data_IF_488032407723
#
_entry.id   IF_488032407723
#
_cell.length_a   1.000
_cell.length_b   1.000
_cell.length_c   1.000
_cell.angle_alpha   90.00
_cell.angle_beta   90.00
_cell.angle_gamma   90.00
#
_symmetry.space_group_name_H-M   'P 1'
#
loop_
_entity.id
_entity.type
_entity.pdbx_description
1 polymer ?
#
# COMPACT_ATOMS: atom_id res chain seq x y z
N UNK A 1 10.15 2.17 12.15
CA UNK A 1 10.09 0.96 10.97
C UNK A 1 10.49 2.42 9.87
N UNK A 2 11.24 1.24 9.38
CA UNK A 2 11.95 1.23 7.81
C UNK A 2 10.62 1.62 6.94
N UNK A 3 11.09 2.37 5.90
CA UNK A 3 9.71 2.13 4.58
C UNK A 3 9.60 0.47 4.26
N UNK A 4 10.61 -0.06 3.93
CA UNK A 4 10.13 -1.36 3.53
C UNK A 4 9.20 -2.48 4.24
N UNK A 5 9.27 -2.08 5.87
CA UNK A 5 8.24 -2.49 6.59
C UNK A 5 6.70 -1.89 6.98
N UNK A 6 6.91 -0.52 6.52
CA UNK A 6 5.56 0.08 6.31
C UNK A 6 4.51 -0.51 4.87
N UNK A 7 5.51 -0.57 4.38
CA UNK A 7 4.94 -1.20 2.75
C UNK A 7 4.43 -2.80 2.75
N UNK A 8 5.19 -2.91 3.52
CA UNK A 8 4.38 -4.81 4.15
C UNK A 8 3.31 -5.37 5.04
N UNK A 9 3.44 -4.16 5.91
CA UNK A 9 2.50 -4.26 6.75
C UNK A 9 1.11 -3.45 5.86
N UNK A 10 1.51 -2.85 5.51
CA UNK A 10 0.20 -1.92 4.41
C UNK A 10 0.02 -3.12 3.55
N UNK A 11 0.61 -3.72 2.74
CA UNK A 11 0.25 -5.22 1.54
C UNK A 11 -0.42 -6.01 2.30
N UNK A 12 -0.15 -6.67 3.72
CA UNK A 12 -0.38 -7.63 4.72
C UNK A 12 -2.08 -7.29 4.97
N UNK A 13 -2.26 -5.61 5.34
CA UNK A 13 -3.51 -5.31 6.12
C UNK A 13 -4.02 -5.17 4.57
N UNK A 14 -4.00 -4.61 3.43
CA UNK A 14 -5.09 -4.94 2.19
C UNK A 14 -5.31 -6.52 1.61
N UNK A 15 -4.30 -7.76 2.33
CA UNK A 15 -4.69 -8.74 1.71
C UNK A 15 -5.87 -9.13 2.49
N UNK A 16 -5.44 -9.17 4.53
CA UNK A 16 -6.27 -9.16 4.80
C UNK A 16 -8.05 -8.76 4.85
N UNK A 17 -8.02 -7.49 4.08
CA UNK A 17 -8.99 -7.05 4.11
C UNK A 17 -9.85 -7.45 2.98
N UNK A 18 -9.18 -7.88 1.79
CA UNK A 18 -9.83 -8.41 0.55
C UNK A 18 -10.54 -9.95 1.07
N UNK A 19 -9.68 -10.96 1.66
CA UNK A 19 -9.99 -11.73 2.28
C UNK A 19 -11.14 -11.81 3.17
N UNK A 20 -11.42 -10.53 3.94
CA UNK A 20 -12.68 -9.99 4.39
C UNK A 20 -13.56 -9.72 3.55
N UNK A 21 -13.78 -8.84 2.37
CA UNK A 21 -14.63 -8.63 1.74
C UNK A 21 -14.99 -10.14 0.73
N UNK A 22 -14.48 -10.76 0.35
CA UNK A 22 -14.80 -12.11 0.06
C UNK A 22 -15.23 -12.94 0.32
N UNK A 23 -15.14 -12.70 2.00
CA UNK A 23 -15.54 -13.38 3.25
C UNK A 23 -16.91 -13.02 3.48
N UNK A 24 -17.31 -11.85 3.04
CA UNK A 24 -18.57 -10.76 3.67
C UNK A 24 -18.16 -10.48 5.02
N UNK A 25 -17.03 -10.50 5.90
CA UNK A 25 -16.76 -10.16 6.76
C UNK A 25 -16.83 -8.44 7.11
N UNK A 26 -16.57 -7.65 5.82
CA UNK A 26 -16.95 -6.27 5.58
C UNK A 26 -17.45 -6.01 4.03
N UNK A 27 -18.39 -4.67 4.10
CA UNK A 27 -18.52 -4.05 2.98
C UNK A 27 -17.78 -3.40 2.00
N UNK A 28 -17.99 -3.36 1.25
CA UNK A 28 -17.25 -2.72 -0.09
C UNK A 28 -16.93 -1.08 0.73
N UNK A 29 -17.58 -0.38 1.28
CA UNK A 29 -17.67 0.98 1.55
C UNK A 29 -16.87 0.72 2.64
N UNK A 30 -16.69 0.30 3.40
CA UNK A 30 -15.73 -0.12 4.62
C UNK A 30 -14.57 -0.31 4.29
N UNK A 31 -14.71 -1.13 3.36
CA UNK A 31 -12.75 -1.62 2.04
C UNK A 31 -12.28 -0.89 1.75
N UNK A 32 -13.33 0.46 1.03
CA UNK A 32 -12.72 1.61 0.44
C UNK A 32 -12.08 2.37 1.05
N UNK A 33 -12.64 2.60 2.60
CA UNK A 33 -12.17 3.61 3.44
C UNK A 33 -11.06 3.28 4.45
N UNK A 34 -10.60 1.77 4.45
CA UNK A 34 -9.71 1.63 5.19
C UNK A 34 -8.63 1.35 4.04
N UNK A 35 -8.54 1.45 2.92
CA UNK A 35 -7.70 1.42 2.09
C UNK A 35 -7.43 3.00 1.57
N UNK A 36 -7.99 3.68 1.42
CA UNK A 36 -7.84 5.27 1.71
C UNK A 36 -7.19 5.51 2.26
N UNK A 37 -7.21 5.26 3.73
CA UNK A 37 -6.42 5.63 4.75
C UNK A 37 -4.84 5.08 5.14
N UNK A 38 -4.63 3.80 4.28
CA UNK A 38 -3.87 2.79 4.48
C UNK A 38 -2.81 3.59 3.73
N UNK A 39 -3.80 3.96 2.62
CA UNK A 39 -2.65 4.71 1.42
C UNK A 39 -1.96 6.26 1.46
N UNK A 40 -3.25 6.61 2.74
CA UNK A 40 -2.83 8.12 2.80
C UNK A 40 -1.67 7.93 4.29
N UNK A 41 -1.32 7.15 5.09
CA UNK A 41 -0.91 7.02 5.37
C UNK A 41 0.64 6.05 4.75
N UNK A 42 0.64 5.71 4.13
CA UNK A 42 2.01 5.38 3.33
C UNK A 42 2.54 6.92 2.84
N UNK A 43 1.72 7.61 2.34
CA UNK A 43 2.03 8.67 1.34
C UNK A 43 2.91 9.65 2.41
N UNK A 44 2.41 9.90 3.67
CA UNK A 44 2.98 10.86 4.63
C UNK A 44 4.17 9.60 5.20
N UNK A 45 4.52 8.95 4.93
CA UNK A 45 6.02 8.06 5.38
C UNK A 45 7.05 7.90 3.98
N UNK A 46 6.56 7.75 2.63
CA UNK A 46 7.54 7.86 1.91
C UNK A 46 8.62 8.75 1.58
N UNK A 47 10.00 8.15 2.04
CA UNK A 47 10.60 9.39 1.44
C UNK A 47 11.00 9.80 -0.07
N UNK A 48 10.56 9.18 -0.98
CA UNK A 48 10.49 9.23 -2.58
C UNK A 48 9.40 9.86 -2.71
N UNK A 49 9.44 11.59 -3.37
CA UNK A 49 8.15 12.36 -3.82
C UNK A 49 7.35 11.92 -4.30
N UNK A 50 8.45 11.53 -5.67
CA UNK A 50 7.12 10.60 -6.92
C UNK A 50 6.84 9.28 -6.62
N UNK A 51 7.26 8.44 -5.29
CA UNK A 51 5.82 7.56 -5.10
C UNK A 51 5.21 7.73 -4.05
N UNK A 52 5.29 8.64 -3.58
CA UNK A 52 4.15 9.70 -2.35
C UNK A 52 3.05 10.14 -3.24
N UNK A 53 3.67 10.90 -4.35
CA UNK A 53 2.77 11.63 -5.36
C UNK A 53 1.51 10.73 -6.04
N UNK A 54 2.47 9.04 -6.70
CA UNK A 54 1.54 8.23 -6.89
C UNK A 54 0.49 7.82 -5.85
N UNK A 55 0.83 7.57 -4.69
CA UNK A 55 0.02 6.68 -3.82
C UNK A 55 -1.04 7.63 -2.86
N UNK A 56 -0.67 9.06 -3.23
CA UNK A 56 -1.50 10.32 -2.83
C UNK A 56 -2.71 10.00 -4.14
N UNK A 57 -2.41 10.21 -5.46
CA UNK A 57 -3.25 10.17 -6.54
C UNK A 57 -3.99 9.17 -6.70
N UNK A 58 -3.88 7.58 -6.21
CA UNK A 58 -4.61 6.90 -5.87
C UNK A 58 -5.50 6.49 -5.08
N UNK A 59 -5.22 7.35 -3.64
CA UNK A 59 -6.24 7.29 -2.71
C UNK A 59 -7.14 8.28 -2.89
N UNK A 60 -6.85 9.86 -3.87
CA UNK A 60 -7.84 10.61 -4.07
C UNK A 60 -8.73 9.99 -5.44
N UNK A 61 -8.43 9.27 -6.15
CA UNK A 61 -9.14 8.26 -7.08
C UNK A 61 -10.21 7.74 -6.40
N UNK A 62 -9.96 6.75 -5.70
CA UNK A 62 -10.21 5.68 -4.94
C UNK A 62 -11.46 6.74 -3.60
N UNK A 63 -11.54 7.94 -3.45
CA UNK A 63 -12.08 8.98 -2.74
C UNK A 63 -13.29 9.77 -3.45
N UNK A 64 -12.80 10.30 -4.84
CA UNK A 64 -13.96 10.47 -5.66
C UNK A 64 -15.05 9.83 -6.29
N UNK A 65 -14.77 8.37 -6.27
CA UNK A 65 -15.89 7.41 -6.83
C UNK A 65 -15.22 6.32 -7.17
N UNK A 66 -13.68 5.87 -6.69
CA UNK A 66 -14.01 4.51 -7.18
C UNK A 66 -14.06 3.76 -6.31
N UNK A 67 -14.07 2.09 -7.14
CA UNK A 67 -14.68 1.08 -6.65
C UNK A 67 -13.87 -0.20 -5.78
N UNK A 68 -13.90 -0.51 -4.86
CA UNK A 68 -12.73 -1.86 -4.47
C UNK A 68 -13.99 -2.65 -4.56
N UNK A 69 -13.30 -3.94 -4.95
CA UNK A 69 -13.07 -5.62 -4.96
C UNK A 69 -11.95 -6.04 -4.29
N UNK A 70 -12.26 -7.57 -4.02
CA UNK A 70 -10.92 -8.12 -3.58
C UNK A 70 -9.79 -8.01 -4.47
N UNK A 71 -9.91 -8.53 -5.65
CA UNK A 71 -8.88 -8.88 -6.76
C UNK A 71 -8.66 -6.92 -6.72
N UNK A 72 -8.95 -5.86 -6.67
CA UNK A 72 -8.17 -4.65 -6.77
C UNK A 72 -7.18 -4.20 -5.56
N UNK A 73 -8.06 -4.82 -4.20
CA UNK A 73 -7.87 -4.99 -2.92
C UNK A 73 -6.09 -5.42 -3.28
N UNK A 74 -6.25 -6.66 -3.78
CA UNK A 74 -4.75 -7.69 -3.91
C UNK A 74 -3.91 -7.48 -4.78
N UNK A 75 -4.14 -6.38 -5.98
CA UNK A 75 -3.47 -5.87 -6.93
C UNK A 75 -2.80 -4.53 -6.41
N UNK A 76 -3.42 -4.01 -5.57
CA UNK A 76 -2.98 -2.75 -4.67
C UNK A 76 -1.69 -3.55 -3.72
N UNK A 77 -2.05 -4.20 -2.67
CA UNK A 77 -0.97 -5.15 -2.18
C UNK A 77 -0.17 -5.50 -2.87
N UNK A 78 -0.09 -6.41 -4.06
CA UNK A 78 0.93 -6.55 -4.36
C UNK A 78 1.71 -5.43 -5.32
N UNK A 79 1.20 -4.41 -5.69
CA UNK A 79 2.11 -3.09 -5.55
C UNK A 79 3.28 -2.74 -4.00
N UNK A 80 2.35 -2.89 -3.56
CA UNK A 80 2.97 -2.49 -2.18
C UNK A 80 4.50 -3.25 -2.16
N UNK A 81 4.37 -4.42 -1.86
CA UNK A 81 5.34 -5.59 -2.15
C UNK A 81 6.91 -4.96 -2.97
N UNK A 82 6.05 -4.78 -4.36
CA UNK A 82 6.91 -4.64 -4.97
C UNK A 82 7.64 -2.84 -4.76
N UNK A 83 6.93 -1.97 -4.09
CA UNK A 83 7.85 -1.19 -3.81
C UNK A 83 8.29 -0.87 -2.31
N UNK A 84 8.06 -1.82 -1.27
CA UNK A 84 9.01 -3.05 -0.51
C UNK A 84 10.23 -3.29 -0.21
N UNK A 85 10.15 -4.37 -1.52
CA UNK A 85 11.23 -4.86 -2.48
C UNK A 85 12.76 -3.67 -3.01
N UNK A 86 11.69 -2.75 -3.59
CA UNK A 86 12.64 -1.75 -4.03
C UNK A 86 13.62 -0.62 -3.31
N UNK A 87 12.60 -0.91 -2.00
CA UNK A 87 13.93 0.10 -0.72
C UNK A 87 14.27 -0.58 -0.22
N UNK A 88 14.07 -2.20 -0.05
CA UNK A 88 15.21 -3.00 0.47
C UNK A 88 16.49 -3.72 -0.39
N UNK A 89 16.16 -3.16 -1.71
CA UNK A 89 17.50 -3.85 -2.66
C UNK A 89 17.89 -1.93 -2.61
N UNK A 90 17.44 -0.88 -2.56
CA UNK A 90 18.37 0.39 -1.98
C UNK A 90 19.26 0.08 -1.18
N UNK A 91 18.82 -0.34 -0.12
CA UNK A 91 19.38 -0.01 1.40
C UNK A 91 20.55 -1.20 1.30
N UNK A 92 20.01 -2.45 0.88
CA UNK A 92 21.25 -3.37 0.40
C UNK A 92 22.49 -2.66 -0.31
N UNK A 93 22.41 -2.27 -1.67
CA UNK A 93 23.10 -1.13 -2.65
C UNK A 93 24.01 -0.49 -1.76
N UNK A 94 23.07 0.63 -1.04
CA UNK A 94 23.99 1.58 0.16
C UNK A 94 24.87 0.66 1.19
N UNK A 95 24.78 -0.15 1.74
CA UNK A 95 25.11 -1.24 2.13
C UNK A 95 26.60 -1.68 2.03
N UNK A 96 26.21 -1.57 0.46
CA UNK A 96 27.84 -3.03 -0.37
C UNK A 96 28.50 -1.59 -0.97
N UNK A 97 27.70 -0.58 -1.06
CA UNK A 97 29.03 1.26 -1.01
C UNK A 97 29.65 1.01 -0.34
N UNK A 98 29.58 0.80 1.10
CA UNK A 98 29.99 1.10 2.18
C UNK A 98 31.16 0.09 3.18
N UNK A 99 30.88 -0.98 2.44
CA UNK A 99 31.58 -2.25 3.21
C UNK A 99 32.76 -2.44 2.07
#
# INVERSE_FOLDING_TARGET
MNPSEQYRSAAAELTELAAALEGGRTDADTALGITIRVLQQLAEVEPQRGTAEAIHGLGERLQSGGTINPDKLREIAATQHRVAQSHDDLANQMRGLWS
#
